data_IF_162882747234
#
_entry.id   IF_162882747234
#
_cell.length_a   1.000
_cell.length_b   1.000
_cell.length_c   1.000
_cell.angle_alpha   90.00
_cell.angle_beta   90.00
_cell.angle_gamma   90.00
#
_symmetry.space_group_name_H-M   'P 1'
#
loop_
_entity.id
_entity.type
_entity.pdbx_description
1 polymer ?
#
# COMPACT_ATOMS: atom_id res chain seq x y z
N UNK A 1 -14.77 -7.20 -18.90
CA UNK A 1 -14.59 -7.03 -17.06
C UNK A 1 -14.97 -6.03 -16.44
N UNK A 2 -15.86 -4.70 -17.04
CA UNK A 2 -16.68 -3.38 -16.17
C UNK A 2 -17.99 -4.42 -15.07
N UNK A 3 -18.23 -4.95 -15.69
CA UNK A 3 -19.70 -5.45 -15.79
C UNK A 3 -19.15 -6.07 -14.32
N UNK A 4 -18.45 -7.47 -14.41
CA UNK A 4 -18.02 -8.18 -13.31
C UNK A 4 -17.46 -7.15 -11.90
N UNK A 5 -16.73 -6.48 -12.40
CA UNK A 5 -16.68 -5.06 -11.19
C UNK A 5 -17.48 -4.36 -10.66
N UNK A 6 -18.56 -4.15 -10.68
CA UNK A 6 -19.52 -3.48 -10.83
C UNK A 6 -20.27 -4.42 -9.71
N UNK A 7 -20.72 -5.34 -10.11
CA UNK A 7 -21.35 -6.33 -9.25
C UNK A 7 -20.11 -6.92 -8.00
N UNK A 8 -19.31 -6.96 -7.71
CA UNK A 8 -18.20 -7.23 -6.49
C UNK A 8 -18.51 -6.04 -5.83
N UNK A 9 -18.25 -4.85 -6.60
CA UNK A 9 -18.22 -3.67 -5.87
C UNK A 9 -19.48 -3.17 -5.22
N UNK A 10 -21.03 -3.52 -5.92
CA UNK A 10 -21.91 -3.08 -4.65
C UNK A 10 -22.17 -4.61 -3.75
N UNK A 11 -21.90 -5.93 -4.23
CA UNK A 11 -21.84 -6.92 -3.01
C UNK A 11 -21.09 -6.43 -1.36
N UNK A 12 -19.82 -6.33 -1.90
CA UNK A 12 -18.81 -5.33 -1.16
C UNK A 12 -19.43 -4.49 -0.50
N UNK A 13 -20.05 -3.04 -1.02
CA UNK A 13 -20.90 -2.19 -0.55
C UNK A 13 -21.93 -2.50 0.61
N UNK A 14 -22.73 -3.40 0.23
CA UNK A 14 -24.14 -3.55 0.52
C UNK A 14 -23.31 -4.78 1.93
N UNK A 15 -22.08 -5.50 1.75
CA UNK A 15 -21.57 -6.25 2.92
C UNK A 15 -21.37 -4.96 4.18
N UNK A 16 -20.40 -4.04 3.56
CA UNK A 16 -20.25 -3.25 4.87
C UNK A 16 -21.38 -1.85 5.06
N UNK A 17 -21.92 -2.14 4.51
CA UNK A 17 -23.24 -1.01 4.59
C UNK A 17 -24.63 -1.55 3.77
N UNK A 18 -25.21 -2.25 5.20
CA UNK A 18 -26.33 -3.14 5.04
C UNK A 18 -27.42 -2.46 4.52
N UNK A 19 -27.51 -1.02 4.94
CA UNK A 19 -28.51 -0.17 4.68
C UNK A 19 -28.66 0.75 3.65
N UNK A 20 -27.14 1.10 3.02
CA UNK A 20 -27.08 1.75 2.05
C UNK A 20 -27.90 1.93 1.57
N UNK A 21 -28.45 2.94 0.74
CA UNK A 21 -29.39 3.24 -0.83
C UNK A 21 -28.68 3.18 -1.80
N UNK A 22 -29.36 3.20 -3.08
CA UNK A 22 -28.47 3.43 -4.16
C UNK A 22 -28.26 4.15 -5.03
N UNK A 23 -28.45 5.73 -4.43
CA UNK A 23 -27.92 7.36 -4.57
C UNK A 23 -26.91 7.14 -4.07
N UNK A 24 -27.05 6.65 -3.06
CA UNK A 24 -25.38 6.28 -1.81
C UNK A 24 -24.25 5.38 -2.77
N UNK A 25 -24.73 4.33 -3.06
CA UNK A 25 -24.33 3.44 -3.44
C UNK A 25 -23.71 4.25 -5.06
N UNK A 26 -24.23 4.78 -5.78
CA UNK A 26 -23.60 4.81 -6.77
C UNK A 26 -22.92 6.37 -6.96
N UNK A 27 -23.26 6.84 -5.65
CA UNK A 27 -22.41 8.47 -5.68
C UNK A 27 -20.74 7.47 -5.06
N UNK A 28 -20.87 6.79 -3.80
CA UNK A 28 -19.44 6.52 -3.38
C UNK A 28 -18.96 5.33 -4.55
N UNK A 29 -19.65 4.70 -5.57
CA UNK A 29 -18.81 3.73 -6.51
C UNK A 29 -17.97 4.90 -7.48
N UNK A 30 -18.89 5.84 -7.96
CA UNK A 30 -18.51 6.97 -8.76
C UNK A 30 -17.30 8.01 -7.85
N UNK A 31 -17.01 7.84 -6.95
CA UNK A 31 -16.25 8.64 -6.02
C UNK A 31 -15.01 7.40 -5.85
N UNK A 32 -14.79 5.91 -5.38
CA UNK A 32 -14.47 5.10 -5.86
C UNK A 32 -13.38 5.06 -7.13
N UNK A 33 -13.81 5.60 -8.33
CA UNK A 33 -13.32 5.25 -9.58
C UNK A 33 -12.72 6.51 -10.12
N UNK A 34 -13.74 7.94 -9.55
CA UNK A 34 -12.40 9.42 -9.59
C UNK A 34 -11.23 9.28 -8.69
N UNK A 35 -11.49 8.57 -7.54
CA UNK A 35 -9.77 8.37 -7.07
C UNK A 35 -9.04 7.40 -7.97
N UNK A 36 -9.29 6.52 -7.92
CA UNK A 36 -8.65 5.66 -9.21
C UNK A 36 -7.92 6.49 -10.03
N UNK A 37 -8.86 6.84 -10.91
CA UNK A 37 -8.12 7.76 -11.94
C UNK A 37 -7.27 8.90 -11.63
N UNK A 38 -7.32 9.59 -10.72
CA UNK A 38 -6.54 10.29 -9.83
C UNK A 38 -5.39 9.56 -9.76
N UNK A 39 -5.37 8.42 -8.76
CA UNK A 39 -3.66 7.72 -8.74
C UNK A 39 -3.15 7.64 -9.51
N UNK A 40 -3.59 7.04 -10.61
CA UNK A 40 -2.89 7.03 -11.83
C UNK A 40 -2.41 7.69 -12.51
N UNK A 41 -3.57 9.15 -13.02
CA UNK A 41 -2.72 10.47 -13.41
C UNK A 41 -1.52 10.72 -12.49
N UNK A 42 -1.65 10.91 -11.42
CA UNK A 42 -0.60 11.59 -10.46
C UNK A 42 0.37 10.34 -10.69
N UNK A 43 0.92 9.28 -11.14
CA UNK A 43 1.95 8.70 -11.68
C UNK A 43 2.76 9.60 -12.68
N UNK A 44 2.36 10.61 -13.47
CA UNK A 44 2.94 11.48 -14.74
C UNK A 44 3.73 12.64 -13.40
N UNK A 45 3.49 12.84 -12.33
CA UNK A 45 4.23 13.39 -11.30
C UNK A 45 4.66 13.14 -10.06
N UNK A 46 4.81 11.60 -10.36
CA UNK A 46 5.69 10.72 -9.32
C UNK A 46 7.09 11.36 -8.96
N UNK A 47 8.00 11.61 -10.36
CA UNK A 47 9.28 12.50 -10.06
C UNK A 47 8.99 14.02 -9.95
N UNK A 48 8.12 15.00 -9.78
CA UNK A 48 7.92 15.94 -9.41
C UNK A 48 7.78 15.84 -7.65
N UNK A 49 7.15 14.86 -7.51
CA UNK A 49 6.76 14.77 -5.96
C UNK A 49 8.28 14.53 -4.99
N UNK A 50 9.04 13.22 -5.82
CA UNK A 50 10.14 13.01 -5.57
C UNK A 50 11.00 14.09 -5.29
N UNK A 51 11.44 14.95 -6.26
CA UNK A 51 12.33 15.98 -6.48
C UNK A 51 11.93 17.40 -5.33
N UNK A 52 10.59 17.63 -4.47
CA UNK A 52 10.30 18.35 -3.87
C UNK A 52 9.43 19.47 -4.71
N UNK A 53 9.76 19.24 -6.19
CA UNK A 53 8.17 20.42 -6.60
C UNK A 53 6.66 20.50 -6.13
N UNK A 54 6.74 19.37 -5.42
CA UNK A 54 4.93 19.48 -5.10
C UNK A 54 4.84 19.09 -3.66
N UNK A 55 5.83 19.70 -3.40
CA UNK A 55 6.06 19.16 -1.46
C UNK A 55 4.52 20.30 -1.11
N UNK A 56 4.34 20.91 -1.37
CA UNK A 56 2.96 21.97 -1.01
C UNK A 56 1.84 20.94 -0.86
N UNK A 57 1.94 20.40 -1.83
CA UNK A 57 0.37 19.04 -1.55
C UNK A 57 0.80 18.08 -0.56
N UNK A 58 1.47 17.81 0.02
CA UNK A 58 1.76 16.54 0.69
C UNK A 58 2.23 17.78 2.26
N UNK A 59 0.95 17.34 2.75
CA UNK A 59 1.01 17.18 4.54
C UNK A 59 1.29 15.95 5.13
N UNK A 60 2.45 16.01 6.18
CA UNK A 60 2.55 14.98 7.11
C UNK A 60 2.51 14.60 8.59
N UNK A 61 1.91 14.37 9.05
CA UNK A 61 1.25 14.00 10.25
C UNK A 61 1.75 13.06 11.23
N UNK A 62 2.60 13.16 12.39
CA UNK A 62 3.29 12.22 13.16
C UNK A 62 4.95 12.42 12.60
N UNK A 63 5.47 13.41 11.71
CA UNK A 63 6.51 13.56 11.18
C UNK A 63 8.02 13.26 12.44
N UNK A 64 7.33 13.21 13.93
CA UNK A 64 8.44 13.71 15.12
C UNK A 64 8.54 12.00 15.30
N UNK A 65 7.24 11.20 14.70
CA UNK A 65 7.86 9.78 15.35
C UNK A 65 8.57 9.70 14.32
N UNK A 66 8.52 9.39 13.10
CA UNK A 66 9.50 9.22 12.08
C UNK A 66 10.92 9.67 12.16
N UNK A 67 11.02 10.60 12.57
CA UNK A 67 12.67 11.32 12.74
C UNK A 67 13.19 10.66 14.29
N UNK A 68 12.03 10.26 15.38
CA UNK A 68 12.68 9.01 16.62
C UNK A 68 13.11 8.02 15.99
N UNK A 69 12.60 6.97 14.87
CA UNK A 69 13.26 5.98 14.71
C UNK A 69 13.93 6.10 13.58
N UNK A 70 14.08 7.05 12.71
CA UNK A 70 15.66 7.45 12.50
C UNK A 70 16.74 7.35 12.89
N UNK A 71 16.48 8.58 13.94
CA UNK A 71 17.61 8.93 15.08
C UNK A 71 17.86 7.65 16.15
N UNK A 72 17.21 6.50 16.47
CA UNK A 72 17.17 5.49 17.12
C UNK A 72 17.69 4.47 15.94
N UNK A 73 18.07 4.59 14.83
CA UNK A 73 18.32 3.48 13.58
C UNK A 73 17.36 1.98 13.91
N UNK A 74 15.67 2.57 14.32
CA UNK A 74 15.08 1.48 14.79
C UNK A 74 14.45 0.66 13.54
N UNK A 75 14.46 -0.61 13.22
CA UNK A 75 13.75 -1.74 12.35
C UNK A 75 12.26 -1.19 12.36
N UNK A 76 11.70 -1.16 11.90
CA UNK A 76 9.89 -1.07 12.44
C UNK A 76 9.27 -1.71 10.86
N UNK A 77 7.86 -2.19 11.34
CA UNK A 77 7.30 -2.72 10.20
C UNK A 77 6.02 -1.52 9.66
N UNK A 78 6.16 -0.66 8.91
CA UNK A 78 4.66 0.23 8.51
C UNK A 78 3.99 -0.41 7.75
N UNK A 79 2.70 -0.07 8.19
CA UNK A 79 1.40 -0.81 7.61
C UNK A 79 0.57 0.34 7.06
N UNK A 80 -0.46 0.18 5.97
CA UNK A 80 -0.91 1.04 5.30
C UNK A 80 -2.10 0.40 4.36
N UNK A 81 -3.13 1.11 4.09
CA UNK A 81 -3.92 0.25 2.78
C UNK A 81 -4.11 0.87 1.36
N UNK A 82 -4.70 0.83 0.71
CA UNK A 82 -4.45 1.43 -0.58
C UNK A 82 -5.56 2.58 -0.61
N UNK A 83 -5.20 3.50 0.21
CA UNK A 83 -6.01 4.84 0.36
C UNK A 83 -5.60 5.95 -0.50
N UNK A 84 -6.06 6.40 -1.52
CA UNK A 84 -5.73 8.02 -2.50
C UNK A 84 -4.00 7.22 -3.19
N UNK A 85 -3.30 8.30 -3.23
CA UNK A 85 -1.61 7.76 -3.41
C UNK A 85 -1.30 7.08 -1.91
N UNK A 86 -1.53 6.05 -2.36
CA UNK A 86 -0.51 5.71 -0.83
C UNK A 86 1.02 5.08 -1.86
N UNK A 87 1.81 5.58 -3.02
CA UNK A 87 2.98 5.57 -3.06
C UNK A 87 3.55 6.15 -2.54
N UNK A 88 3.23 7.83 -2.21
CA UNK A 88 3.36 8.46 -1.57
C UNK A 88 4.04 8.49 -0.45
N UNK A 89 3.69 7.72 1.02
CA UNK A 89 4.38 7.03 1.92
C UNK A 89 5.16 6.26 1.62
N UNK A 90 5.33 5.39 0.91
CA UNK A 90 6.36 5.06 0.45
C UNK A 90 7.88 5.25 0.54
N UNK A 91 7.47 6.55 -0.46
CA UNK A 91 8.22 7.58 -1.30
C UNK A 91 8.86 7.95 0.24
N UNK A 92 7.89 9.13 0.75
CA UNK A 92 8.47 9.64 2.16
C UNK A 92 8.82 9.27 2.54
N UNK A 93 8.80 7.72 3.39
CA UNK A 93 9.71 7.14 4.36
C UNK A 93 11.10 6.71 3.76
N UNK A 94 11.31 6.44 2.40
CA UNK A 94 12.53 6.31 2.03
C UNK A 94 13.75 7.24 1.77
N UNK A 95 12.69 8.73 1.21
CA UNK A 95 13.26 10.38 0.95
C UNK A 95 13.70 10.79 2.25
N UNK A 96 12.84 10.43 3.33
CA UNK A 96 13.54 10.89 5.07
C UNK A 96 14.51 9.64 5.61
N UNK A 97 15.17 8.59 4.68
CA UNK A 97 16.50 8.26 5.15
C UNK A 97 16.12 7.06 5.88
N UNK A 98 15.16 6.27 5.29
CA UNK A 98 14.52 4.96 6.26
C UNK A 98 15.07 3.72 5.26
N UNK A 99 16.06 3.04 5.86
CA UNK A 99 16.05 1.86 4.77
C UNK A 99 15.04 0.83 4.68
N UNK A 100 14.06 1.71 3.18
CA UNK A 100 12.86 0.85 3.51
C UNK A 100 12.97 -0.48 2.23
N UNK A 101 11.95 -1.58 2.19
CA UNK A 101 11.55 -2.50 2.01
C UNK A 101 9.73 -2.65 1.54
N UNK A 102 9.81 -2.53 0.14
CA UNK A 102 8.27 -2.63 0.42
C UNK A 102 7.43 -4.05 -0.31
N UNK A 103 6.75 -4.63 0.22
CA UNK A 103 6.04 -5.47 -0.63
C UNK A 103 4.93 -5.26 -1.33
N UNK A 104 4.98 -5.93 -2.74
CA UNK A 104 4.19 -5.94 -3.52
C UNK A 104 3.66 -7.27 -4.02
N UNK A 105 2.22 -7.00 -4.97
CA UNK A 105 1.94 -7.95 -5.85
C UNK A 105 2.15 -7.31 -7.12
N UNK A 106 2.56 -8.59 -8.14
CA UNK A 106 3.12 -8.09 -9.79
C UNK A 106 1.68 -7.49 -10.26
N UNK A 107 1.12 -6.49 -10.88
CA UNK A 107 0.58 -6.65 -11.65
C UNK A 107 0.47 -7.79 -12.53
N UNK A 108 -0.55 -7.93 -13.54
CA UNK A 108 -1.56 -9.10 -14.40
C UNK A 108 -0.93 -8.82 -15.67
N UNK A 109 -1.01 -7.43 -16.31
CA UNK A 109 0.00 -7.12 -17.25
C UNK A 109 1.26 -7.32 -17.18
N UNK A 110 2.03 -8.07 -18.07
CA UNK A 110 3.43 -7.69 -17.53
C UNK A 110 4.22 -6.50 -18.07
N UNK A 111 3.62 -5.65 -19.22
CA UNK A 111 4.62 -4.57 -20.04
C UNK A 111 3.64 -3.42 -18.69
N UNK A 112 2.85 -3.65 -18.62
CA UNK A 112 2.65 -2.48 -17.60
C UNK A 112 3.62 -2.41 -16.30
N UNK A 113 3.29 -4.05 -15.16
CA UNK A 113 4.39 -4.27 -14.33
C UNK A 113 5.72 -3.76 -14.74
N UNK A 114 6.41 -3.90 -15.48
CA UNK A 114 7.88 -3.19 -15.67
C UNK A 114 7.82 -1.99 -16.04
N UNK A 115 6.95 -1.44 -16.32
CA UNK A 115 7.16 0.50 -16.06
C UNK A 115 6.90 0.38 -14.50
N UNK A 116 5.53 -0.07 -13.98
CA UNK A 116 5.37 0.63 -12.86
C UNK A 116 6.40 0.25 -12.32
N UNK A 117 7.00 -1.11 -11.82
CA UNK A 117 8.31 -1.92 -10.78
C UNK A 117 9.26 -0.81 -11.65
N UNK A 118 9.61 -0.32 -12.60
CA UNK A 118 10.98 0.77 -13.05
C UNK A 118 10.68 2.27 -12.37
N UNK A 119 9.13 2.94 -12.53
CA UNK A 119 9.04 4.08 -11.98
C UNK A 119 9.07 3.99 -10.15
N UNK A 120 8.44 3.12 -9.55
CA UNK A 120 8.91 2.41 -7.79
C UNK A 120 10.31 2.27 -7.59
N UNK A 121 10.70 1.50 -8.21
CA UNK A 121 12.48 1.64 -8.13
C UNK A 121 13.02 2.70 -7.98
N UNK A 122 13.06 3.78 -9.12
CA UNK A 122 13.90 4.91 -9.17
C UNK A 122 12.71 5.93 -8.18
N UNK A 123 11.71 6.18 -8.13
CA UNK A 123 10.89 7.40 -7.11
C UNK A 123 10.38 6.92 -5.80
N UNK A 124 10.38 6.10 -5.94
CA UNK A 124 9.01 5.94 -4.52
C UNK A 124 10.15 4.92 -3.45
N UNK A 125 10.41 3.63 -3.59
CA UNK A 125 11.46 2.77 -2.97
C UNK A 125 12.07 1.72 -3.60
N UNK A 126 13.56 1.78 -3.79
CA UNK A 126 14.45 1.15 -4.44
C UNK A 126 14.29 -0.04 -4.14
N UNK A 127 14.17 -0.65 -2.70
CA UNK A 127 13.99 -2.10 -3.00
C UNK A 127 12.37 -3.06 -2.70
N UNK A 128 11.94 -3.12 -4.01
CA UNK A 128 10.14 -3.58 -4.48
C UNK A 128 10.42 -5.54 -3.77
N UNK A 129 9.90 -5.75 -2.92
CA UNK A 129 9.67 -7.39 -2.60
C UNK A 129 8.47 -7.88 -2.80
N UNK A 130 8.78 -8.70 -4.39
CA UNK A 130 7.18 -9.69 -4.66
C UNK A 130 7.05 -10.31 -4.04
N UNK A 131 5.58 -10.82 -3.38
CA UNK A 131 5.03 -11.41 -2.52
C UNK A 131 5.35 -12.68 -3.25
N UNK A 132 5.35 -13.77 -2.54
CA UNK A 132 5.88 -15.12 -2.69
C UNK A 132 7.23 -15.59 -1.72
N UNK A 133 7.30 -17.31 -2.23
CA UNK A 133 8.82 -17.45 -1.31
C UNK A 133 10.48 -17.02 -1.63
N UNK A 134 10.02 -16.57 -3.07
CA UNK A 134 11.47 -15.57 -3.39
C UNK A 134 11.53 -14.31 -2.92
N UNK A 135 10.48 -13.63 -2.52
CA UNK A 135 10.56 -12.23 -1.93
C UNK A 135 10.49 -12.51 -0.01
N UNK A 136 9.86 -13.70 0.19
CA UNK A 136 10.40 -14.34 1.73
C UNK A 136 11.86 -13.95 1.83
N UNK A 137 12.17 -14.96 1.21
CA UNK A 137 14.12 -15.56 1.27
C UNK A 137 14.54 -13.80 1.10
N UNK A 138 14.15 -12.95 0.09
CA UNK A 138 14.98 -11.46 0.12
C UNK A 138 14.48 -10.80 1.35
N UNK A 139 13.32 -10.64 1.91
CA UNK A 139 13.01 -9.90 2.89
C UNK A 139 13.78 -10.10 4.17
N UNK A 140 13.85 -11.57 4.32
CA UNK A 140 14.77 -12.10 5.55
C UNK A 140 16.22 -11.78 5.44
N UNK A 141 16.81 -11.07 4.30
CA UNK A 141 17.87 -11.23 3.99
C UNK A 141 18.17 -9.72 4.17
N UNK A 142 17.20 -8.79 4.01
CA UNK A 142 16.95 -7.05 4.15
C UNK A 142 17.01 -6.96 5.19
N UNK A 143 16.18 -7.36 6.34
CA UNK A 143 15.82 -7.58 7.61
C UNK A 143 17.41 -7.60 8.46
N UNK A 144 18.10 -8.88 7.79
CA UNK A 144 19.26 -8.38 8.43
C UNK A 144 20.80 -7.79 8.56
N UNK A 145 19.97 -6.80 7.35
CA UNK A 145 20.68 -5.37 7.08
C UNK A 145 19.64 -4.18 7.26
N UNK A 146 19.25 -4.54 8.78
CA UNK A 146 18.15 -3.31 9.06
C UNK A 146 17.85 -2.40 8.05
N UNK A 147 16.74 -3.03 7.55
CA UNK A 147 15.79 -3.00 6.57
C UNK A 147 14.38 -2.71 7.17
N UNK A 148 13.66 -1.57 7.64
CA UNK A 148 12.07 -1.50 7.58
C UNK A 148 11.56 -1.91 6.05
N UNK A 149 10.40 -2.38 6.63
CA UNK A 149 9.58 -3.06 5.76
C UNK A 149 8.03 -2.36 5.55
N UNK A 150 7.18 -1.92 4.53
CA UNK A 150 6.53 -1.47 4.05
C UNK A 150 5.50 -2.37 3.60
N UNK A 151 3.82 -2.68 3.75
CA UNK A 151 2.80 -3.71 3.48
C UNK A 151 1.63 -2.86 3.34
N UNK A 152 0.98 -3.34 2.44
CA UNK A 152 -0.37 -3.14 2.96
C UNK A 152 -1.23 -4.25 2.87
N UNK A 153 -2.21 -3.91 4.03
CA UNK A 153 -2.91 -5.29 5.01
C UNK A 153 -4.76 -4.82 4.68
N UNK A 154 -5.09 -4.52 3.69
CA UNK A 154 -6.57 -3.89 3.71
C UNK A 154 -6.99 -4.54 2.25
N UNK A 155 -5.89 -5.85 1.56
CA UNK A 155 -6.44 -6.69 0.33
C UNK A 155 -6.39 -7.92 1.09
N UNK A 156 -7.65 -8.77 0.49
CA UNK A 156 -7.80 -10.00 0.71
C UNK A 156 -6.81 -11.16 0.69
N UNK A 157 -6.66 -11.75 1.31
CA UNK A 157 -5.56 -12.88 1.61
C UNK A 157 -6.23 -14.10 0.94
N UNK A 158 -5.05 -15.27 1.17
CA UNK A 158 -6.00 -16.83 0.79
C UNK A 158 -5.54 -17.12 2.44
N UNK A 159 -4.22 -16.95 3.23
CA UNK A 159 -3.85 -17.47 4.17
C UNK A 159 -3.61 -16.44 5.61
N UNK A 160 -4.53 -16.41 6.94
CA UNK A 160 -4.42 -15.72 7.64
C UNK A 160 -5.34 -15.88 8.97
N UNK A 161 -5.87 -15.43 9.70
CA UNK A 161 -6.48 -15.40 11.14
C UNK A 161 -8.23 -14.55 10.83
N UNK A 162 -9.31 -15.53 10.73
CA UNK A 162 -10.53 -14.33 11.16
C UNK A 162 -10.53 -13.30 11.88
N UNK A 163 -10.88 -12.06 11.08
CA UNK A 163 -11.01 -11.25 12.10
C UNK A 163 -12.45 -10.41 11.10
N UNK A 164 -12.75 -9.53 12.70
CA UNK A 164 -14.14 -8.63 12.07
C UNK A 164 -13.87 -7.64 11.09
N UNK A 165 -14.14 -6.97 10.19
CA UNK A 165 -14.01 -6.15 9.18
C UNK A 165 -15.99 -5.50 8.98
N UNK A 166 -16.12 -4.49 9.35
CA UNK A 166 -17.08 -4.41 8.86
C UNK A 166 -18.70 -5.38 9.14
N UNK A 167 -18.06 -5.70 10.69
CA UNK A 167 -19.03 -6.72 11.33
C UNK A 167 -19.34 -8.20 10.50
N UNK A 168 -18.77 -8.12 9.46
CA UNK A 168 -18.32 -9.65 8.84
C UNK A 168 -16.92 -10.47 8.65
N UNK A 169 -16.66 -11.17 8.95
CA UNK A 169 -15.32 -12.15 8.81
C UNK A 169 -14.37 -12.22 8.08
N UNK A 170 -13.60 -11.38 8.14
CA UNK A 170 -12.47 -11.54 7.28
C UNK A 170 -11.53 -11.80 7.40
N UNK A 171 -10.86 -12.49 6.07
CA UNK A 171 -9.35 -13.25 6.41
C UNK A 171 -8.32 -12.23 6.41
N UNK A 172 -7.56 -11.80 7.26
CA UNK A 172 -7.00 -11.00 7.56
C UNK A 172 -5.11 -11.36 7.96
N UNK A 173 -4.17 -10.74 6.74
CA UNK A 173 -2.79 -11.24 7.10
C UNK A 173 -2.22 -10.85 8.81
N UNK A 174 -1.39 -12.04 8.97
CA UNK A 174 -0.65 -12.06 10.00
C UNK A 174 0.68 -11.54 9.65
N UNK A 175 0.93 -11.12 8.20
CA UNK A 175 2.66 -11.09 8.05
C UNK A 175 3.06 -10.14 8.77
N UNK A 176 2.33 -9.15 9.26
CA UNK A 176 2.96 -7.87 10.03
C UNK A 176 3.55 -8.44 11.26
N UNK A 177 2.70 -9.49 11.88
CA UNK A 177 2.87 -9.49 13.32
C UNK A 177 4.05 -10.33 13.22
N UNK A 178 3.96 -10.99 12.50
CA UNK A 178 4.84 -12.75 12.22
C UNK A 178 6.48 -11.88 11.94
N UNK A 179 6.26 -10.81 11.46
CA UNK A 179 7.83 -9.87 10.96
C UNK A 179 8.44 -8.89 12.41
N UNK A 180 7.70 -9.02 12.99
CA UNK A 180 7.87 -7.98 14.22
C UNK A 180 8.03 -9.21 15.55
N UNK A 181 7.38 -10.50 15.35
CA UNK A 181 7.42 -11.18 16.77
C UNK A 181 9.05 -11.72 16.24
N UNK A 182 9.39 -12.04 15.06
CA UNK A 182 10.50 -12.74 14.20
C UNK A 182 12.11 -11.55 14.58
N UNK A 183 11.80 -10.36 14.19
CA UNK A 183 12.82 -9.44 14.03
C UNK A 183 12.65 -8.26 15.35
#
# INVERSE_FOLDING_TARGET
PLFRSKIIINANMRTAFPNINSNDLNKTTRLMWNNYGRVFAEYVFIKDFRNGKLTSNIQIDGQEILDEIIKQNNQVVFISGHLSNFELMAMHLEKSGIKLCAIYRPLNNVFLNNIMERIRKKYICQYQIEKGLGGLRKLISLKKQNFSTALMIDQRVSEGILSKFFNTEALTTTIPAQLVKKF
#
